data_IF_146501157411
#
_entry.id   IF_146501157411
#
_cell.length_a   1.000
_cell.length_b   1.000
_cell.length_c   1.000
_cell.angle_alpha   90.00
_cell.angle_beta   90.00
_cell.angle_gamma   90.00
#
_symmetry.space_group_name_H-M   'P 1'
#
loop_
_entity.id
_entity.type
_entity.pdbx_description
1 polymer ?
#
# COMPACT_ATOMS: atom_id res chain seq x y z
N UNK A 1 4.26 40.47 51.47
CA UNK A 1 3.57 41.23 52.02
C UNK A 1 3.95 42.77 52.07
N UNK A 2 2.24 43.21 51.82
CA UNK A 2 1.56 44.84 51.93
C UNK A 2 2.21 45.05 50.39
N UNK A 3 1.53 45.74 49.41
CA UNK A 3 0.79 46.86 48.77
C UNK A 3 0.71 47.53 49.32
N UNK A 4 0.48 49.06 48.88
CA UNK A 4 -0.72 50.13 48.68
C UNK A 4 -0.14 51.24 47.10
N UNK A 5 -0.78 51.63 46.74
CA UNK A 5 -2.43 52.08 45.85
C UNK A 5 -2.46 52.57 45.46
N UNK A 6 -3.17 52.60 44.45
CA UNK A 6 -3.76 53.43 42.97
C UNK A 6 -4.15 54.74 43.77
N UNK A 7 -3.97 55.94 43.02
CA UNK A 7 -5.22 57.01 42.87
C UNK A 7 -5.10 57.10 41.45
N UNK A 8 -6.42 57.21 41.58
CA UNK A 8 -7.15 57.82 39.85
C UNK A 8 -7.29 59.15 39.80
N UNK A 9 -7.23 60.11 39.03
CA UNK A 9 -7.70 61.34 38.78
C UNK A 9 -7.39 61.86 37.30
N UNK A 10 -8.84 61.83 36.35
CA UNK A 10 -9.55 62.61 36.05
C UNK A 10 -9.12 63.62 35.43
N UNK A 11 -9.64 63.66 33.99
CA UNK A 11 -10.02 65.13 33.15
C UNK A 11 -10.40 64.82 31.50
N UNK A 12 -11.07 64.46 31.67
CA UNK A 12 -12.36 65.29 30.57
C UNK A 12 -12.24 65.97 29.18
N UNK A 13 -12.73 65.56 28.34
CA UNK A 13 -13.51 66.45 27.72
C UNK A 13 -13.83 66.40 26.03
N UNK A 14 -15.62 66.30 26.32
CA UNK A 14 -15.86 66.22 24.38
C UNK A 14 -16.10 65.43 24.14
N UNK A 15 -16.97 64.86 23.17
CA UNK A 15 -18.43 65.47 22.57
C UNK A 15 -19.38 64.44 22.85
N UNK A 16 -20.86 64.79 22.74
CA UNK A 16 -22.13 64.41 22.74
C UNK A 16 -22.41 64.84 21.26
N UNK A 17 -23.17 63.52 20.72
CA UNK A 17 -24.74 63.11 20.46
C UNK A 17 -24.90 61.95 19.66
N UNK A 18 -25.98 61.20 21.58
CA UNK A 18 -27.31 61.50 20.76
C UNK A 18 -27.35 60.60 19.66
N UNK A 19 -28.39 59.08 19.76
CA UNK A 19 -29.38 58.98 20.80
C UNK A 19 -29.67 57.57 20.32
N UNK A 20 -30.35 56.29 21.40
CA UNK A 20 -31.12 55.67 20.79
C UNK A 20 -30.83 54.14 20.55
N UNK A 21 -31.03 53.13 21.57
CA UNK A 21 -30.87 51.95 21.31
C UNK A 21 -31.89 50.74 20.24
N UNK A 22 -32.47 49.50 20.46
CA UNK A 22 -31.34 48.57 20.72
C UNK A 22 -31.69 47.65 19.72
N UNK A 23 -30.53 46.27 19.40
CA UNK A 23 -31.15 45.11 19.47
C UNK A 23 -30.24 43.85 18.71
N UNK A 24 -30.08 42.53 19.51
CA UNK A 24 -29.69 41.81 18.58
C UNK A 24 -28.60 41.32 18.84
N UNK A 25 -27.92 40.17 19.76
CA UNK A 25 -27.03 39.48 19.47
C UNK A 25 -27.33 38.36 18.56
N UNK A 26 -26.62 37.63 17.65
CA UNK A 26 -26.37 36.37 17.67
C UNK A 26 -24.82 35.78 17.90
N UNK A 27 -25.15 34.50 18.88
CA UNK A 27 -24.22 33.67 19.10
C UNK A 27 -23.23 33.70 17.65
N UNK A 28 -22.01 33.65 18.08
CA UNK A 28 -20.87 32.97 17.28
C UNK A 28 -21.03 31.51 16.92
N UNK A 29 -21.62 30.67 16.03
CA UNK A 29 -21.82 29.46 16.23
C UNK A 29 -20.47 28.89 15.82
N UNK A 30 -19.72 28.42 16.99
CA UNK A 30 -18.19 27.71 17.11
C UNK A 30 -18.37 26.87 15.17
N UNK A 31 -17.91 27.23 14.54
CA UNK A 31 -17.92 26.19 13.36
C UNK A 31 -16.55 24.66 14.07
N UNK A 32 -17.05 23.72 14.29
CA UNK A 32 -16.57 22.56 14.89
C UNK A 32 -15.79 21.98 13.76
N UNK A 33 -14.76 22.44 13.02
CA UNK A 33 -14.08 21.78 11.94
C UNK A 33 -13.50 20.04 12.19
N UNK A 34 -14.51 19.52 11.74
CA UNK A 34 -14.45 18.04 11.80
C UNK A 34 -13.22 17.50 10.96
N UNK A 35 -12.35 17.20 11.38
CA UNK A 35 -11.10 16.93 10.69
C UNK A 35 -11.30 15.47 10.31
N UNK A 36 -12.40 15.07 9.20
CA UNK A 36 -11.96 13.67 8.43
C UNK A 36 -10.70 13.19 8.39
N UNK A 37 -10.21 12.62 9.39
CA UNK A 37 -8.49 11.81 8.84
C UNK A 37 -9.35 10.82 7.76
N UNK A 38 -8.85 10.99 7.08
CA UNK A 38 -8.83 9.93 5.87
C UNK A 38 -7.80 8.63 6.22
N UNK A 39 -8.42 7.57 6.67
CA UNK A 39 -7.55 6.50 7.09
C UNK A 39 -6.88 5.97 5.20
N UNK A 40 -6.09 5.77 5.63
CA UNK A 40 -5.15 5.27 3.84
C UNK A 40 -5.64 4.09 4.11
N UNK A 41 -6.66 3.84 3.06
CA UNK A 41 -6.46 2.14 3.18
C UNK A 41 -5.26 1.60 2.42
N UNK A 42 -4.50 1.05 3.32
CA UNK A 42 -3.47 0.22 3.19
C UNK A 42 -3.62 -0.60 2.25
N UNK A 43 -3.51 -1.08 0.82
CA UNK A 43 -3.75 -2.52 0.26
C UNK A 43 -2.82 -3.45 0.84
N UNK A 44 -3.29 -4.59 1.63
CA UNK A 44 -3.14 -5.42 2.42
C UNK A 44 -2.76 -6.31 1.27
N UNK A 45 -1.16 -6.35 0.80
CA UNK A 45 -0.77 -6.94 -0.09
C UNK A 45 -0.01 -8.18 0.69
N UNK A 46 -0.32 -9.37 0.05
CA UNK A 46 0.17 -10.57 0.53
C UNK A 46 1.32 -10.92 0.64
N UNK A 47 2.33 -10.58 -0.20
CA UNK A 47 3.71 -10.13 0.10
C UNK A 47 4.24 -8.73 0.16
N UNK A 48 5.75 -8.57 1.16
CA UNK A 48 6.54 -7.25 0.98
C UNK A 48 7.25 -7.18 0.32
N UNK A 49 6.47 -7.30 -1.42
CA UNK A 49 7.31 -6.82 -2.34
C UNK A 49 6.76 -6.07 -2.77
N UNK A 50 7.39 -5.43 -3.67
CA UNK A 50 6.82 -4.31 -4.51
C UNK A 50 5.69 -4.60 -5.58
N UNK A 51 4.98 -4.16 -5.95
CA UNK A 51 4.11 -4.26 -7.13
C UNK A 51 4.69 -3.87 -8.33
N UNK A 52 4.76 -5.14 -9.57
CA UNK A 52 5.20 -5.15 -10.97
C UNK A 52 6.06 -6.15 -11.10
N UNK A 53 7.02 -6.03 -12.49
CA UNK A 53 7.55 -7.18 -12.81
C UNK A 53 8.88 -7.70 -12.46
N UNK A 54 8.60 -9.29 -12.32
CA UNK A 54 9.91 -9.82 -11.57
C UNK A 54 10.39 -10.70 -12.98
N UNK A 55 11.74 -10.51 -13.08
CA UNK A 55 12.84 -11.53 -14.15
C UNK A 55 13.78 -12.26 -12.78
N UNK A 56 13.91 -13.77 -13.16
CA UNK A 56 14.73 -14.05 -12.41
C UNK A 56 16.34 -13.55 -13.14
N UNK A 57 17.17 -13.71 -11.87
CA UNK A 57 18.37 -12.94 -11.88
C UNK A 57 19.53 -13.10 -12.99
N UNK A 58 19.34 -14.27 -13.45
CA UNK A 58 19.99 -14.87 -15.06
C UNK A 58 19.27 -14.42 -16.19
N UNK A 59 18.56 -13.50 -16.07
CA UNK A 59 17.88 -13.15 -17.04
C UNK A 59 17.75 -11.65 -17.41
N UNK A 60 17.94 -10.91 -18.99
CA UNK A 60 18.07 -9.32 -18.69
C UNK A 60 16.60 -8.81 -18.86
N UNK A 61 16.14 -7.64 -17.97
CA UNK A 61 14.78 -7.17 -18.25
C UNK A 61 14.56 -6.57 -19.64
N UNK A 62 15.38 -6.25 -20.77
CA UNK A 62 14.90 -6.21 -21.90
C UNK A 62 14.49 -7.63 -23.30
N UNK A 63 14.73 -8.61 -22.34
CA UNK A 63 14.04 -9.73 -23.04
C UNK A 63 13.24 -10.69 -21.91
N UNK A 64 12.30 -10.37 -21.68
CA UNK A 64 11.51 -11.28 -20.51
C UNK A 64 10.80 -12.35 -21.46
N UNK A 65 10.95 -12.40 -22.80
CA UNK A 65 10.29 -13.34 -23.21
C UNK A 65 10.91 -15.16 -23.08
N UNK A 66 11.92 -15.20 -22.70
CA UNK A 66 12.48 -16.57 -22.98
C UNK A 66 12.74 -16.68 -20.89
N UNK A 67 12.28 -15.42 -20.08
CA UNK A 67 12.37 -15.66 -18.44
C UNK A 67 11.27 -16.28 -18.07
N UNK A 68 11.35 -17.00 -17.00
CA UNK A 68 9.83 -17.18 -16.07
C UNK A 68 9.74 -15.80 -15.42
N UNK A 69 8.79 -14.80 -16.37
CA UNK A 69 8.53 -13.37 -15.66
C UNK A 69 7.40 -13.89 -15.18
N UNK A 70 7.01 -13.43 -13.93
CA UNK A 70 5.81 -12.74 -13.16
C UNK A 70 5.62 -11.25 -12.67
N UNK A 71 4.10 -10.89 -13.30
CA UNK A 71 3.87 -9.35 -12.67
C UNK A 71 3.23 -9.89 -10.94
N UNK A 72 3.58 -9.27 -10.05
CA UNK A 72 2.94 -9.20 -8.83
C UNK A 72 1.71 -8.11 -8.68
N UNK A 73 1.11 -8.16 -8.33
CA UNK A 73 -0.21 -7.15 -8.54
C UNK A 73 -0.54 -7.03 -6.80
N UNK A 74 -0.42 -7.50 -6.00
CA UNK A 74 -0.88 -7.64 -4.46
C UNK A 74 -1.26 -8.65 -3.31
N UNK A 75 -1.87 -9.54 -5.16
CA UNK A 75 -2.44 -10.62 -4.50
C UNK A 75 -2.51 -12.08 -5.19
N UNK A 76 -1.57 -12.08 -6.67
CA UNK A 76 -1.53 -13.32 -7.58
C UNK A 76 -0.23 -12.06 -8.27
N UNK A 77 0.53 -13.54 -8.89
CA UNK A 77 1.48 -13.55 -9.78
C UNK A 77 0.90 -13.90 -10.97
N UNK A 78 1.07 -13.19 -12.00
CA UNK A 78 0.37 -13.21 -13.76
C UNK A 78 1.75 -13.02 -14.31
N UNK A 79 1.61 -13.85 -15.50
CA UNK A 79 2.48 -13.83 -17.07
C UNK A 79 1.65 -14.01 -18.02
N UNK A 80 2.28 -13.86 -19.15
CA UNK A 80 1.47 -13.89 -20.66
C UNK A 80 0.28 -14.92 -20.81
N UNK A 81 1.06 -16.44 -20.51
CA UNK A 81 0.42 -17.11 -20.56
C UNK A 81 0.11 -18.20 -19.03
N UNK A 82 -0.40 -17.50 -17.77
CA UNK A 82 -0.12 -18.44 -16.81
C UNK A 82 -0.86 -16.81 -15.26
N UNK A 83 -1.91 -17.66 -14.51
CA UNK A 83 -1.89 -16.94 -13.84
C UNK A 83 -1.86 -17.70 -12.51
N UNK A 84 -1.59 -17.20 -11.39
CA UNK A 84 -1.51 -17.81 -10.28
C UNK A 84 -2.45 -17.39 -9.17
N UNK A 85 -2.71 -17.87 -8.23
CA UNK A 85 -3.55 -17.06 -7.17
C UNK A 85 -2.60 -17.42 -5.45
N UNK A 86 -2.27 -16.68 -4.68
CA UNK A 86 -1.48 -16.77 -3.24
C UNK A 86 -2.63 -17.08 -2.47
N UNK A 87 -2.39 -17.78 -1.45
CA UNK A 87 -3.07 -18.29 -0.18
C UNK A 87 -2.21 -18.78 0.53
N UNK A 88 -3.08 -19.17 2.00
CA UNK A 88 -2.12 -19.13 3.30
C UNK A 88 -0.89 -18.82 3.63
N UNK A 89 -0.87 -17.68 3.61
CA UNK A 89 0.60 -16.62 3.62
C UNK A 89 0.94 -16.73 5.18
N UNK A 90 2.09 -17.28 5.50
CA UNK A 90 2.79 -16.81 6.50
C UNK A 90 3.59 -16.63 6.89
N UNK A 91 4.32 -16.11 7.69
CA UNK A 91 5.68 -15.36 7.76
C UNK A 91 6.81 -15.47 8.63
N UNK A 92 7.61 -15.47 9.10
CA UNK A 92 8.62 -15.83 9.93
C UNK A 92 9.89 -15.17 9.25
N UNK A 93 10.25 -14.23 10.12
CA UNK A 93 11.36 -13.10 9.84
C UNK A 93 11.11 -12.85 8.14
N UNK A 94 12.38 -13.18 7.86
CA UNK A 94 11.90 -12.40 5.62
C UNK A 94 11.70 -13.49 4.80
N UNK A 95 11.22 -14.77 5.53
CA UNK A 95 10.47 -16.04 4.73
C UNK A 95 9.15 -15.98 5.20
N UNK A 96 8.50 -16.10 3.89
CA UNK A 96 6.97 -16.10 3.54
C UNK A 96 7.17 -17.39 2.97
N UNK A 97 5.76 -17.81 2.94
CA UNK A 97 5.32 -19.56 3.38
C UNK A 97 4.00 -19.49 2.67
N UNK A 98 3.59 -20.13 1.25
CA UNK A 98 2.34 -19.53 0.68
C UNK A 98 1.87 -21.25 -0.28
N UNK A 99 0.59 -21.43 -0.10
CA UNK A 99 0.24 -21.78 -1.64
C UNK A 99 0.23 -21.17 -2.70
N UNK A 100 0.50 -21.82 -3.81
CA UNK A 100 0.56 -20.87 -5.26
C UNK A 100 -0.64 -21.98 -6.45
N UNK A 101 -1.70 -21.47 -6.74
CA UNK A 101 -2.56 -22.18 -7.63
C UNK A 101 -2.39 -21.68 -9.00
N UNK A 102 -1.91 -22.43 -9.60
CA UNK A 102 -1.61 -21.66 -11.51
C UNK A 102 -2.42 -22.49 -12.07
N UNK A 103 -3.21 -21.38 -12.77
CA UNK A 103 -3.82 -21.69 -14.13
C UNK A 103 -2.61 -21.43 -15.53
N UNK A 104 -2.63 -22.41 -16.50
CA UNK A 104 -1.35 -22.32 -17.17
C UNK A 104 -2.41 -22.11 -18.65
N UNK A 105 -2.38 -21.65 -19.74
CA UNK A 105 -3.24 -21.26 -21.09
C UNK A 105 -2.16 -21.49 -22.09
N UNK A 106 -2.95 -22.06 -22.82
CA UNK A 106 -1.89 -22.25 -24.24
C UNK A 106 -2.12 -20.94 -24.93
N UNK A 107 -3.18 -20.18 -25.03
CA UNK A 107 -3.36 -18.62 -25.23
C UNK A 107 -3.55 -17.80 -24.72
N UNK A 108 -2.97 -16.02 -24.18
CA UNK A 108 -3.42 -15.30 -23.51
C UNK A 108 -4.59 -15.06 -23.50
N UNK A 109 -5.54 -15.09 -24.66
CA UNK A 109 -6.60 -14.74 -24.44
C UNK A 109 -7.56 -16.03 -23.91
N UNK A 110 -7.51 -17.26 -23.56
CA UNK A 110 -8.18 -18.06 -23.41
C UNK A 110 -8.63 -18.16 -22.17
N UNK A 111 -10.24 -18.32 -21.70
CA UNK A 111 -10.48 -18.24 -20.70
C UNK A 111 -10.49 -19.44 -20.11
N UNK A 112 -10.38 -20.82 -20.59
CA UNK A 112 -10.21 -22.13 -20.04
C UNK A 112 -8.48 -22.55 -20.24
N UNK A 113 -8.35 -22.59 -18.69
CA UNK A 113 -6.60 -23.09 -18.43
C UNK A 113 -6.76 -24.92 -19.06
N UNK A 114 -5.44 -24.92 -19.46
CA UNK A 114 -5.11 -25.88 -20.00
C UNK A 114 -4.75 -26.88 -19.14
N UNK A 115 -4.21 -25.99 -18.34
CA UNK A 115 -3.30 -26.93 -17.23
C UNK A 115 -3.72 -26.24 -15.80
N UNK A 116 -4.27 -26.68 -14.60
CA UNK A 116 -3.93 -25.97 -13.29
C UNK A 116 -2.94 -26.76 -12.57
N UNK A 117 -1.96 -25.96 -11.34
CA UNK A 117 -1.26 -26.64 -10.76
C UNK A 117 -0.69 -26.04 -9.72
N UNK A 118 -0.65 -26.85 -8.78
CA UNK A 118 -0.58 -26.41 -7.09
C UNK A 118 0.56 -26.61 -6.51
N UNK A 119 1.15 -25.23 -6.45
CA UNK A 119 1.99 -25.36 -5.15
C UNK A 119 2.51 -24.99 -4.18
N UNK A 120 3.61 -25.31 -2.66
CA UNK A 120 4.20 -25.07 -1.96
C UNK A 120 5.31 -24.44 -2.05
N UNK A 121 5.08 -22.74 -2.02
CA UNK A 121 5.86 -21.99 -2.23
C UNK A 121 6.47 -21.53 -1.17
N UNK A 122 7.85 -20.62 -0.89
CA UNK A 122 8.59 -19.95 -0.12
C UNK A 122 9.49 -19.39 -0.37
N UNK A 123 9.35 -18.09 0.08
CA UNK A 123 9.92 -16.73 -0.69
C UNK A 123 10.61 -16.01 0.14
N UNK A 124 11.53 -15.99 0.03
CA UNK A 124 12.84 -15.27 0.99
C UNK A 124 13.36 -13.81 0.53
N UNK A 125 12.84 -13.03 1.62
CA UNK A 125 12.94 -11.77 1.03
C UNK A 125 14.66 -10.93 1.27
N UNK A 126 15.03 -10.56 0.16
CA UNK A 126 16.31 -10.10 0.52
C UNK A 126 16.33 -8.60 0.45
N UNK A 127 15.38 -7.82 -0.57
CA UNK A 127 14.93 -6.55 -0.33
C UNK A 127 13.35 -6.82 -0.58
N UNK A 128 12.41 -5.42 -0.90
CA UNK A 128 11.18 -5.24 -1.37
C UNK A 128 11.14 -5.47 -2.81
N UNK A 129 12.38 -5.63 -3.42
CA UNK A 129 12.78 -5.66 -5.38
C UNK A 129 13.57 -6.95 -5.53
N UNK A 130 13.71 -7.45 -4.36
CA UNK A 130 14.74 -8.67 -4.68
C UNK A 130 14.83 -10.15 -3.57
N UNK A 131 14.53 -11.27 -4.29
CA UNK A 131 13.98 -12.30 -3.03
C UNK A 131 14.67 -13.85 -3.81
N UNK A 132 14.21 -14.87 -3.08
CA UNK A 132 14.69 -16.15 -3.12
C UNK A 132 13.87 -17.11 -3.64
N UNK A 133 12.86 -17.40 -4.48
CA UNK A 133 11.59 -18.16 -4.76
C UNK A 133 11.92 -19.77 -4.37
N UNK A 134 11.61 -20.82 -3.78
CA UNK A 134 11.56 -22.05 -4.00
C UNK A 134 10.12 -22.30 -4.32
N UNK A 135 9.72 -23.47 -5.29
CA UNK A 135 8.45 -23.80 -5.44
C UNK A 135 8.77 -25.60 -5.49
N UNK A 136 7.43 -26.42 -4.98
CA UNK A 136 7.76 -27.50 -4.48
C UNK A 136 6.03 -28.10 -4.96
N UNK A 137 6.08 -29.19 -5.95
CA UNK A 137 4.92 -29.78 -5.91
C UNK A 137 5.42 -31.16 -6.02
N UNK A 138 4.14 -32.49 -6.53
CA UNK A 138 4.39 -34.05 -6.79
C UNK A 138 6.23 -34.30 -7.35
N UNK A 139 5.77 -33.46 -8.30
CA UNK A 139 6.67 -33.54 -9.44
C UNK A 139 8.07 -32.45 -9.70
N UNK A 140 8.24 -31.56 -8.93
CA UNK A 140 8.52 -30.48 -9.18
C UNK A 140 9.41 -29.74 -8.06
N UNK A 141 10.95 -29.97 -7.74
CA UNK A 141 11.36 -28.82 -6.98
C UNK A 141 12.07 -27.64 -8.29
N UNK A 142 11.57 -26.54 -7.83
CA UNK A 142 12.41 -25.30 -8.18
C UNK A 142 13.04 -23.80 -7.27
N UNK A 143 14.38 -23.79 -7.64
CA UNK A 143 14.48 -22.50 -6.67
C UNK A 143 15.48 -21.82 -7.14
N UNK A 144 14.72 -20.36 -7.80
CA UNK A 144 15.66 -19.11 -8.66
C UNK A 144 15.30 -18.28 -7.29
N UNK A 145 16.52 -17.40 -7.93
CA UNK A 145 16.31 -15.78 -7.86
C UNK A 145 15.99 -14.87 -8.29
N UNK A 146 14.93 -13.81 -7.94
CA UNK A 146 14.22 -12.48 -8.83
C UNK A 146 14.60 -11.35 -8.62
N UNK A 147 14.78 -10.33 -9.27
CA UNK A 147 14.65 -9.83 -9.37
C UNK A 147 13.76 -8.41 -9.94
N UNK A 148 13.64 -6.90 -9.43
CA UNK A 148 12.76 -6.50 -10.10
C UNK A 148 13.04 -5.57 -10.97
N UNK A 149 12.00 -6.09 -12.43
CA UNK A 149 12.26 -4.69 -13.36
C UNK A 149 11.82 -3.65 -13.44
N UNK A 150 12.15 -2.70 -13.33
CA UNK A 150 11.50 -1.82 -14.40
C UNK A 150 10.91 -1.71 -15.53
N UNK A 151 9.52 -1.68 -15.72
CA UNK A 151 9.47 -1.09 -17.50
C UNK A 151 9.55 0.02 -17.88
N UNK A 152 10.98 0.10 -18.74
CA UNK A 152 10.12 1.53 -19.21
C UNK A 152 9.51 1.38 -20.58
#
# INVERSE_FOLDING_TARGET
>A
MERPGVPIDLYEYKRLRSMHFPNLIPPLALASLATAFATPVVANDLLPIDHGRYVQSQHECSDPKGSMLFIYDGKGVKSGKTSCTLSNVTQSGNVYQFDENCSYYHRSWSILPTTVTDYRSRLEILNTREFVLKRENENLEMTDQYRWCSAE
#
